data_IF_604319778518
#
_entry.id   IF_604319778518
#
_cell.length_a   1.000
_cell.length_b   1.000
_cell.length_c   1.000
_cell.angle_alpha   90.00
_cell.angle_beta   90.00
_cell.angle_gamma   90.00
#
_symmetry.space_group_name_H-M   'P 1'
#
loop_
_entity.id
_entity.type
_entity.pdbx_description
1 polymer ?
#
# COMPACT_ATOMS: atom_id res chain seq x y z
N UNK A 1 -16.87 13.20 -1.22
CA UNK A 1 -15.99 12.80 -1.71
C UNK A 1 -15.98 11.43 -2.05
N UNK A 2 -15.74 10.77 -3.03
CA UNK A 2 -15.11 9.51 -3.39
C UNK A 2 -13.34 9.06 -3.41
N UNK A 3 -13.05 7.77 -3.49
CA UNK A 3 -11.78 7.64 -3.51
C UNK A 3 -11.17 7.92 -4.52
N UNK A 4 -11.89 7.89 -5.84
CA UNK A 4 -11.16 8.75 -7.18
C UNK A 4 -10.29 10.31 -7.08
N UNK A 5 -11.47 11.16 -6.33
CA UNK A 5 -11.32 12.12 -6.35
C UNK A 5 -10.35 12.29 -5.05
N UNK A 6 -9.91 11.73 -3.91
CA UNK A 6 -9.08 11.94 -3.03
C UNK A 6 -7.98 10.96 -3.65
N UNK A 7 -7.98 10.50 -4.09
CA UNK A 7 -6.37 10.04 -5.29
C UNK A 7 -5.66 11.02 -6.24
N UNK A 8 -7.36 11.68 -6.83
CA UNK A 8 -6.47 13.21 -7.73
C UNK A 8 -5.95 14.26 -6.95
N UNK A 9 -6.55 14.58 -5.88
CA UNK A 9 -6.21 15.58 -4.95
C UNK A 9 -4.87 14.96 -4.26
N UNK A 10 -4.17 14.33 -4.07
CA UNK A 10 -3.20 13.66 -3.41
C UNK A 10 -2.23 13.79 -4.58
N UNK A 11 -2.71 12.79 -5.92
CA UNK A 11 -1.98 13.35 -7.38
C UNK A 11 -1.38 14.57 -6.99
N UNK A 12 -2.47 15.60 -6.74
CA UNK A 12 -2.11 17.53 -6.85
C UNK A 12 -1.18 17.84 -6.48
N UNK A 13 -1.30 17.97 -5.09
CA UNK A 13 -0.70 18.09 -4.02
C UNK A 13 1.26 17.18 -3.98
N UNK A 14 1.45 16.05 -4.87
CA UNK A 14 2.60 15.38 -4.65
C UNK A 14 3.18 16.16 -6.07
N UNK A 15 2.43 16.46 -7.49
CA UNK A 15 2.98 17.32 -8.68
C UNK A 15 4.08 18.13 -8.32
N UNK A 16 4.19 18.47 -7.28
CA UNK A 16 5.13 19.76 -7.03
C UNK A 16 6.42 19.82 -6.50
N UNK A 17 6.61 18.49 -5.45
CA UNK A 17 7.28 17.87 -4.84
C UNK A 17 8.32 17.45 -5.78
N UNK A 18 9.49 17.44 -4.94
CA UNK A 18 11.13 17.62 -5.72
C UNK A 18 11.88 16.85 -4.67
N UNK A 19 12.73 15.71 -5.00
CA UNK A 19 13.02 14.76 -4.41
C UNK A 19 15.02 15.31 -4.93
N UNK A 20 15.70 15.01 -3.72
CA UNK A 20 17.43 14.86 -4.46
C UNK A 20 17.67 14.24 -4.29
N UNK A 21 19.39 13.83 -4.66
CA UNK A 21 20.29 12.71 -3.83
C UNK A 21 20.30 12.47 -2.56
N UNK A 22 20.29 10.78 -2.11
CA UNK A 22 20.33 10.30 -3.22
C UNK A 22 19.26 9.71 -3.92
N UNK A 23 18.25 10.16 -4.01
CA UNK A 23 17.10 9.80 -4.73
C UNK A 23 17.29 9.97 -5.80
N UNK A 24 17.14 9.39 -7.15
CA UNK A 24 17.56 9.57 -8.48
C UNK A 24 16.37 9.39 -9.63
N UNK A 25 15.57 8.51 -9.10
CA UNK A 25 13.98 8.41 -9.24
C UNK A 25 13.00 8.22 -8.90
N UNK A 26 11.71 8.70 -8.99
CA UNK A 26 10.31 8.94 -8.02
C UNK A 26 9.66 8.28 -8.90
N UNK A 27 8.66 7.29 -8.74
CA UNK A 27 7.64 6.66 -9.53
C UNK A 27 6.77 6.87 -8.84
N UNK A 28 5.45 7.00 -9.55
CA UNK A 28 4.10 7.14 -9.10
C UNK A 28 3.36 6.29 -9.64
N UNK A 29 3.04 5.10 -9.06
CA UNK A 29 2.26 3.95 -9.38
C UNK A 29 0.57 4.65 -9.92
N UNK A 30 0.02 5.61 -9.33
CA UNK A 30 -0.96 6.18 -8.96
C UNK A 30 -1.84 6.99 -10.10
N UNK A 31 -0.61 7.48 -11.86
CA UNK A 31 -0.37 8.39 -12.67
C UNK A 31 -0.39 7.13 -13.95
N UNK A 32 0.97 6.47 -13.89
CA UNK A 32 0.85 5.21 -14.63
C UNK A 32 0.42 3.66 -14.86
N UNK A 33 0.09 3.46 -13.40
CA UNK A 33 -0.77 2.20 -13.53
C UNK A 33 -2.52 2.83 -12.74
N UNK A 34 -3.00 3.76 -13.02
CA UNK A 34 -4.21 4.42 -13.18
C UNK A 34 -5.01 3.52 -13.27
N UNK A 35 -5.38 2.59 -14.37
CA UNK A 35 -6.21 1.91 -14.70
C UNK A 35 -6.41 0.88 -13.62
N UNK A 36 -5.61 -0.36 -13.91
CA UNK A 36 -5.77 -1.44 -13.00
C UNK A 36 -5.95 -1.03 -11.17
N UNK A 37 -5.09 0.39 -11.20
CA UNK A 37 -5.27 0.88 -9.51
C UNK A 37 -7.42 1.13 -9.14
N UNK A 38 -7.58 1.66 -10.69
CA UNK A 38 -9.26 2.01 -10.59
C UNK A 38 -10.12 0.88 -11.06
N UNK A 39 -10.01 -0.04 -11.08
CA UNK A 39 -10.60 -1.49 -11.35
C UNK A 39 -10.70 -2.02 -9.96
N UNK A 40 -9.60 -2.15 -9.37
CA UNK A 40 -9.22 -1.76 -7.45
C UNK A 40 -9.95 -1.46 -6.77
N UNK A 41 -10.05 0.00 -7.42
CA UNK A 41 -11.27 0.65 -6.62
C UNK A 41 -12.77 0.64 -6.62
N UNK A 42 -12.86 0.24 -7.92
CA UNK A 42 -14.43 -0.41 -8.01
C UNK A 42 -14.66 -1.77 -7.92
N UNK A 43 -13.64 -2.70 -7.74
CA UNK A 43 -14.39 -3.78 -7.74
C UNK A 43 -14.68 -3.95 -6.16
N UNK A 44 -13.91 -3.28 -5.25
CA UNK A 44 -13.50 -3.83 -3.69
C UNK A 44 -13.26 -2.59 -2.88
N UNK A 45 -13.91 -1.54 -3.13
CA UNK A 45 -13.79 0.06 -2.23
C UNK A 45 -15.05 -0.37 -2.03
N UNK A 46 -16.26 -0.83 -1.88
CA UNK A 46 -17.84 -1.01 -1.25
C UNK A 46 -17.40 -0.25 0.27
N UNK A 47 -18.26 0.72 0.33
CA UNK A 47 -17.92 1.14 1.80
C UNK A 47 -19.60 0.49 2.55
N UNK A 48 -19.53 0.81 3.97
CA UNK A 48 -17.94 0.56 5.09
C UNK A 48 -17.46 -0.63 4.51
N UNK A 49 -16.00 -0.01 5.44
CA UNK A 49 -15.03 -1.04 6.06
C UNK A 49 -15.01 -1.40 6.98
N UNK A 50 -14.70 -2.25 7.92
CA UNK A 50 -14.80 -2.78 9.01
C UNK A 50 -12.97 -2.36 9.34
N UNK A 51 -12.51 -2.54 8.35
CA UNK A 51 -10.92 -2.82 8.59
C UNK A 51 -9.71 -2.61 7.66
N UNK A 52 -9.37 -1.17 8.24
CA UNK A 52 -8.46 -0.44 7.02
C UNK A 52 -6.61 -1.30 7.20
N UNK A 53 -5.87 -2.08 5.80
CA UNK A 53 -5.01 -1.95 6.61
C UNK A 53 -4.01 -1.23 5.64
N UNK A 54 -3.11 -0.73 6.23
CA UNK A 54 -2.30 0.71 5.90
C UNK A 54 -0.87 0.10 5.58
N UNK A 55 -0.22 0.19 4.13
CA UNK A 55 0.80 -0.09 4.16
C UNK A 55 1.91 0.99 4.10
N UNK A 56 3.06 0.99 3.78
CA UNK A 56 3.96 2.24 3.66
C UNK A 56 3.93 2.96 2.25
N UNK A 57 4.92 2.11 1.33
CA UNK A 57 5.11 2.94 0.03
C UNK A 57 5.09 1.43 -0.79
N UNK A 58 4.99 1.47 -2.16
CA UNK A 58 5.23 0.64 -3.21
C UNK A 58 6.53 0.32 -2.90
N UNK A 59 6.28 -1.50 -3.25
CA UNK A 59 7.52 -2.09 -3.89
C UNK A 59 7.63 -2.12 -4.91
N UNK A 60 8.94 -2.32 -5.48
CA UNK A 60 9.58 -2.59 -6.97
C UNK A 60 8.72 -3.44 -7.87
N UNK A 61 8.57 -4.65 -7.30
CA UNK A 61 8.22 -5.41 -8.00
C UNK A 61 6.31 -5.75 -7.86
N UNK A 62 6.28 -5.36 -6.92
CA UNK A 62 4.44 -5.43 -6.33
C UNK A 62 3.67 -4.00 -7.25
N UNK A 63 3.27 -2.93 -6.06
CA UNK A 63 2.49 -2.12 -6.84
C UNK A 63 2.94 -1.19 -8.13
N UNK A 64 4.65 -1.15 -7.94
CA UNK A 64 5.13 -0.41 -9.13
C UNK A 64 4.60 -0.99 -10.25
N UNK A 65 4.35 -2.23 -10.48
CA UNK A 65 4.03 -2.90 -11.67
C UNK A 65 2.47 -3.04 -11.78
N UNK A 66 1.66 -3.02 -10.53
CA UNK A 66 0.24 -3.63 -11.05
C UNK A 66 -0.26 -2.19 -9.83
N UNK A 67 -0.26 -1.16 -10.25
CA UNK A 67 -0.90 -0.04 -8.95
C UNK A 67 -1.87 -0.57 -7.56
N UNK A 68 -1.94 -1.76 -7.38
CA UNK A 68 -2.50 -2.47 -6.73
C UNK A 68 -1.71 -2.28 -4.99
N UNK A 69 -2.25 -1.87 -3.90
CA UNK A 69 -1.47 -1.88 -2.93
C UNK A 69 -0.86 -3.37 -2.75
N UNK A 70 0.55 -3.63 -2.08
CA UNK A 70 0.79 -4.91 -2.15
C UNK A 70 0.70 -5.77 -3.71
N UNK A 71 0.45 -5.69 -4.68
CA UNK A 71 0.18 -6.03 -5.57
C UNK A 71 0.83 -6.82 -6.27
N UNK A 72 1.37 -7.89 -5.75
CA UNK A 72 2.34 -8.99 -6.15
C UNK A 72 1.90 -9.47 -7.75
N UNK A 73 2.16 -9.43 -8.66
CA UNK A 73 1.58 -9.70 -10.12
C UNK A 73 0.58 -11.02 -10.32
N UNK A 74 0.99 -11.72 -10.15
CA UNK A 74 0.10 -13.25 -10.39
C UNK A 74 -0.83 -13.07 -9.34
N UNK A 75 -0.66 -12.78 -8.21
CA UNK A 75 -2.11 -12.49 -7.00
C UNK A 75 -2.71 -11.82 -7.85
N UNK A 76 -2.44 -10.17 -8.30
CA UNK A 76 -3.45 -9.06 -8.80
C UNK A 76 -4.29 -10.12 -9.81
N UNK A 77 -3.42 -10.34 -10.98
CA UNK A 77 -3.60 -11.05 -12.07
C UNK A 77 -4.81 -12.22 -12.09
N UNK A 78 -4.27 -13.30 -11.02
CA UNK A 78 -4.80 -14.34 -11.38
C UNK A 78 -6.02 -14.52 -10.12
N UNK A 79 -6.06 -13.94 -8.74
CA UNK A 79 -6.65 -14.13 -7.35
C UNK A 79 -7.52 -12.51 -7.86
N UNK A 80 -7.11 -11.66 -7.76
CA UNK A 80 -8.11 -10.31 -7.59
C UNK A 80 -8.57 -10.15 -9.05
N UNK A 81 -8.00 -10.74 -9.94
CA UNK A 81 -8.95 -10.72 -11.66
C UNK A 81 -8.78 -9.45 -11.89
N UNK A 82 -7.72 -8.77 -11.76
CA UNK A 82 -7.85 -7.19 -12.06
C UNK A 82 -6.50 -7.33 -13.38
N UNK A 83 -6.52 -7.06 -14.46
CA UNK A 83 -5.55 -6.77 -15.59
C UNK A 83 -5.86 -5.43 -16.69
N UNK A 84 -5.19 -4.66 -16.58
CA UNK A 84 -5.66 -3.78 -17.63
C UNK A 84 -3.76 -2.83 -17.78
N UNK A 85 -3.70 -2.32 -19.12
CA UNK A 85 -3.13 -2.15 -19.65
C UNK A 85 -2.01 -0.81 -18.62
N UNK A 86 -0.83 -0.91 -18.14
CA UNK A 86 0.17 0.08 -17.42
C UNK A 86 1.09 0.60 -18.14
N UNK A 87 0.90 2.01 -17.69
CA UNK A 87 2.17 2.44 -18.47
C UNK A 87 3.19 2.31 -17.99
N UNK A 88 4.17 3.86 -18.11
CA UNK A 88 5.66 4.28 -17.79
C UNK A 88 5.89 5.26 -17.03
N UNK A 89 6.86 4.81 -15.68
CA UNK A 89 7.32 6.76 -15.51
C UNK A 89 8.01 7.26 -16.49
N UNK A 90 8.30 8.79 -16.06
CA UNK A 90 9.05 9.38 -17.53
C UNK A 90 9.95 8.83 -17.57
N UNK A 91 10.95 8.76 -16.30
CA UNK A 91 12.00 8.16 -16.13
C UNK A 91 12.32 6.90 -15.36
N UNK A 92 12.94 5.92 -16.43
CA UNK A 92 12.90 4.45 -15.66
C UNK A 92 14.35 4.21 -15.38
N UNK A 93 14.15 3.58 -14.02
CA UNK A 93 15.49 3.25 -13.82
C UNK A 93 16.24 1.57 -14.00
N UNK A 94 17.45 1.44 -14.89
CA UNK A 94 17.93 0.09 -15.27
C UNK A 94 17.49 -1.14 -14.47
N UNK A 95 18.00 -1.06 -13.29
CA UNK A 95 17.64 -1.86 -12.46
C UNK A 95 16.29 -2.09 -11.51
N UNK A 96 15.17 -2.16 -12.30
CA UNK A 96 13.88 -1.48 -11.89
C UNK A 96 13.02 -1.18 -12.95
N UNK A 97 12.99 -2.07 -13.66
CA UNK A 97 11.79 -1.89 -14.77
C UNK A 97 10.67 -1.88 -15.01
N UNK A 98 9.53 -1.13 -15.20
CA UNK A 98 8.02 -1.27 -15.14
C UNK A 98 7.62 -2.32 -16.18
N UNK A 99 7.23 -3.23 -16.27
CA UNK A 99 6.95 -4.16 -16.87
C UNK A 99 5.14 -4.23 -16.79
N UNK A 100 5.17 -3.77 -16.02
CA UNK A 100 3.46 -4.40 -15.75
C UNK A 100 2.84 -5.58 -15.53
N UNK A 101 2.08 -6.14 -16.08
CA UNK A 101 1.67 -7.27 -15.52
C UNK A 101 2.39 -8.48 -16.84
N UNK A 102 3.61 -8.05 -17.30
CA UNK A 102 4.45 -8.98 -17.80
C UNK A 102 5.88 -8.81 -16.72
N UNK A 103 6.02 -8.11 -15.88
CA UNK A 103 6.67 -8.76 -14.63
C UNK A 103 6.78 -9.69 -14.02
N UNK A 104 7.87 -10.80 -14.25
CA UNK A 104 8.07 -12.06 -13.70
C UNK A 104 9.17 -12.06 -12.23
N UNK A 105 9.33 -10.88 -12.09
CA UNK A 105 9.51 -11.27 -10.54
C UNK A 105 8.47 -10.96 -9.44
N UNK A 106 8.16 -11.45 -8.35
CA UNK A 106 7.61 -11.56 -7.43
C UNK A 106 7.87 -10.23 -6.09
N UNK A 107 7.09 -9.90 -6.00
CA UNK A 107 7.25 -9.31 -4.41
C UNK A 107 7.05 -9.88 -3.42
N UNK A 108 8.22 -10.34 -2.23
CA UNK A 108 8.15 -11.14 -0.92
C UNK A 108 6.55 -10.71 -0.48
N UNK A 109 6.88 -9.43 -0.30
CA UNK A 109 6.22 -8.82 1.37
C UNK A 109 4.21 -8.77 1.06
N UNK A 110 4.33 -8.51 -0.62
CA UNK A 110 2.72 -8.85 -1.20
C UNK A 110 2.51 -10.37 -1.46
N UNK A 111 3.39 -11.29 -1.52
CA UNK A 111 3.08 -12.70 -1.88
C UNK A 111 2.94 -13.24 -0.26
N UNK A 112 3.41 -12.75 0.48
CA UNK A 112 2.87 -13.41 1.97
C UNK A 112 1.67 -12.66 2.60
N UNK A 113 1.43 -11.12 2.28
CA UNK A 113 0.12 -10.60 2.64
C UNK A 113 -1.23 -11.38 2.21
N UNK A 114 -0.91 -10.89 0.75
CA UNK A 114 -1.99 -11.79 -0.38
C UNK A 114 -2.47 -13.17 -0.14
N UNK A 115 -1.04 -14.04 0.09
CA UNK A 115 -0.93 -15.51 0.38
C UNK A 115 -1.77 -15.80 1.93
N UNK A 116 -1.87 -15.23 3.11
CA UNK A 116 -2.48 -15.49 4.11
C UNK A 116 -4.01 -14.78 3.63
N UNK A 117 -4.29 -13.72 2.86
CA UNK A 117 -5.59 -13.55 2.66
C UNK A 117 -6.19 -14.67 1.96
N UNK A 118 -5.37 -14.78 0.83
CA UNK A 118 -5.76 -16.38 -0.30
C UNK A 118 -6.11 -17.78 0.73
N UNK A 119 -5.43 -17.79 1.70
CA UNK A 119 -5.74 -19.04 2.84
C UNK A 119 -7.06 -19.40 3.39
N UNK A 120 -6.87 -17.50 4.52
CA UNK A 120 -7.97 -17.29 4.98
C UNK A 120 -9.43 -17.21 4.71
N UNK A 121 -9.33 -16.28 3.50
CA UNK A 121 -10.27 -16.40 2.84
C UNK A 121 -11.44 -16.63 1.63
N UNK A 122 -10.37 -17.39 1.14
CA UNK A 122 -10.64 -18.22 -0.50
C UNK A 122 -11.26 -17.73 -1.93
N UNK A 123 -12.38 -16.35 -1.07
CA UNK A 123 -12.40 -15.09 -2.37
C UNK A 123 -11.74 -13.96 -2.01
N UNK A 124 -11.57 -13.57 -3.08
CA UNK A 124 -11.53 -11.56 -3.00
C UNK A 124 -12.95 -10.89 -2.19
N UNK A 125 -14.09 -11.34 -2.69
CA UNK A 125 -15.23 -11.35 -2.32
C UNK A 125 -15.30 -11.19 -0.54
N UNK A 126 -14.83 -12.35 0.09
CA UNK A 126 -14.92 -12.21 1.22
C UNK A 126 -14.18 -11.35 2.04
N UNK A 127 -13.05 -11.56 1.35
CA UNK A 127 -12.02 -10.31 2.50
C UNK A 127 -12.64 -9.31 2.29
N UNK A 128 -12.83 -8.67 0.74
CA UNK A 128 -13.11 -7.61 0.40
C UNK A 128 -14.33 -6.99 1.44
N UNK A 129 -15.59 -7.86 1.79
CA UNK A 129 -16.61 -7.24 2.89
C UNK A 129 -16.10 -6.85 3.95
N UNK A 130 -15.14 -6.96 4.28
CA UNK A 130 -14.75 -6.77 5.83
C UNK A 130 -13.54 -5.66 5.76
N UNK A 131 -12.25 -6.12 5.01
CA UNK A 131 -11.39 -5.57 4.69
C UNK A 131 -10.89 -4.68 3.31
N UNK A 132 -10.24 -3.58 3.80
CA UNK A 132 -8.99 -2.66 2.35
C UNK A 132 -7.65 -2.58 2.72
N UNK A 133 -6.79 -2.91 1.42
CA UNK A 133 -5.75 -2.76 1.85
C UNK A 133 -5.32 -1.41 0.72
N UNK A 134 -4.54 -0.48 2.00
CA UNK A 134 -4.17 1.37 0.74
C UNK A 134 -2.49 1.02 1.20
N UNK A 135 -2.19 1.65 0.64
CA UNK A 135 -0.54 2.47 0.82
C UNK A 135 -0.69 3.86 1.63
N UNK A 136 -0.04 3.91 2.45
CA UNK A 136 0.13 5.63 2.99
C UNK A 136 0.92 6.70 1.88
N UNK A 137 2.07 5.99 1.47
CA UNK A 137 2.78 7.00 0.32
C UNK A 137 2.86 6.05 -0.50
N UNK A 138 2.29 6.95 -2.04
CA UNK A 138 2.15 6.31 -3.27
C UNK A 138 3.31 6.47 -3.94
N UNK A 139 4.45 6.90 -3.61
CA UNK A 139 5.27 6.94 -4.54
C UNK A 139 6.65 5.85 -4.08
N UNK A 140 7.22 5.38 -4.78
CA UNK A 140 8.85 4.59 -4.70
C UNK A 140 9.64 5.47 -5.01
N UNK A 141 10.80 5.69 -4.36
CA UNK A 141 11.88 6.69 -4.45
C UNK A 141 13.06 5.40 -4.25
N UNK A 142 13.77 5.58 -5.61
CA UNK A 142 14.59 5.03 -5.96
C UNK A 142 16.03 5.41 -6.04
N UNK A 143 17.23 4.81 -6.18
CA UNK A 143 18.46 5.43 -5.38
C UNK A 143 19.19 5.01 -6.83
N UNK A 144 20.12 5.34 -7.18
CA UNK A 144 21.52 5.10 -8.06
C UNK A 144 21.36 3.24 -8.22
N UNK A 145 21.59 2.90 -6.98
CA UNK A 145 22.14 1.83 -6.83
C UNK A 145 21.12 0.82 -7.30
N UNK A 146 19.87 1.29 -7.43
CA UNK A 146 18.60 0.49 -7.29
C UNK A 146 17.81 0.22 -5.96
N UNK A 147 18.49 0.61 -4.68
CA UNK A 147 17.45 0.38 -3.91
C UNK A 147 16.79 1.52 -3.61
N UNK A 148 15.53 0.29 -2.83
CA UNK A 148 14.15 1.34 -2.55
C UNK A 148 14.60 2.44 -1.32
N UNK A 149 14.55 3.35 -1.40
CA UNK A 149 14.50 4.19 0.10
C UNK A 149 13.07 4.84 0.29
N UNK A 150 13.16 4.80 1.79
CA UNK A 150 11.72 4.87 2.41
C UNK A 150 11.12 6.35 2.50
N UNK A 151 10.05 6.63 2.83
CA UNK A 151 9.42 8.24 3.13
C UNK A 151 10.65 8.80 4.32
N UNK A 152 10.61 7.75 5.49
CA UNK A 152 11.27 8.16 6.84
C UNK A 152 12.59 8.24 6.53
N UNK A 153 13.00 7.77 5.60
CA UNK A 153 14.72 8.40 5.07
C UNK A 153 14.92 9.79 4.25
N UNK A 154 14.12 10.03 3.62
CA UNK A 154 14.10 11.64 2.94
C UNK A 154 14.60 12.69 3.94
N UNK A 155 14.93 13.29 2.79
CA UNK A 155 15.81 14.62 4.03
C UNK A 155 14.26 15.53 4.29
N UNK A 156 14.35 16.05 5.70
CA UNK A 156 13.20 16.92 6.53
C UNK A 156 12.53 17.71 5.66
N UNK A 157 13.02 18.17 4.47
CA UNK A 157 12.61 19.39 4.14
C UNK A 157 11.68 18.48 2.67
N UNK A 158 12.07 17.61 2.26
CA UNK A 158 11.35 17.09 1.39
C UNK A 158 10.30 16.12 1.78
N UNK A 159 10.43 15.36 2.94
CA UNK A 159 9.53 14.40 4.01
C UNK A 159 7.98 15.15 3.93
N UNK A 160 8.56 16.63 5.22
CA UNK A 160 7.77 17.25 5.53
C UNK A 160 6.45 17.27 4.58
N UNK A 161 6.60 18.13 3.71
CA UNK A 161 5.48 18.09 2.19
C UNK A 161 4.98 16.82 1.84
N UNK A 162 5.55 16.00 1.91
CA UNK A 162 5.31 15.03 1.63
C UNK A 162 4.22 14.19 2.41
N UNK A 163 4.39 14.07 3.60
CA UNK A 163 3.85 13.61 4.64
C UNK A 163 2.01 14.48 5.11
N UNK A 164 2.72 15.82 4.35
CA UNK A 164 1.16 16.30 4.58
C UNK A 164 0.64 16.24 4.10
N UNK A 165 0.55 15.62 2.32
CA UNK A 165 -0.10 15.52 1.54
C UNK A 165 -0.68 13.86 1.81
N UNK A 166 -0.19 12.93 2.24
CA UNK A 166 -0.10 11.40 2.35
C UNK A 166 -1.24 11.45 3.98
N UNK A 167 -0.69 12.46 5.03
CA UNK A 167 -1.38 12.54 6.04
C UNK A 167 -2.92 12.87 5.89
N UNK A 168 -3.18 14.06 5.06
CA UNK A 168 -4.39 14.35 4.23
C UNK A 168 -5.49 13.57 3.66
N UNK A 169 -4.46 12.89 2.64
CA UNK A 169 -5.40 11.69 1.67
C UNK A 169 -5.96 10.76 3.10
N UNK A 170 -4.87 10.24 3.60
CA UNK A 170 -5.30 9.36 4.27
C UNK A 170 -6.31 9.68 5.41
N UNK A 171 -6.59 10.73 6.01
CA UNK A 171 -7.56 11.34 6.69
C UNK A 171 -9.03 11.53 5.67
N UNK A 172 -9.15 11.80 4.69
CA UNK A 172 -10.02 11.89 3.89
C UNK A 172 -10.65 9.97 3.61
N UNK A 173 -9.61 9.26 3.39
CA UNK A 173 -9.95 7.95 3.11
C UNK A 173 -10.44 7.32 4.43
N UNK A 174 -9.81 7.37 5.77
CA UNK A 174 -10.76 7.14 7.00
C UNK A 174 -11.89 7.62 6.96
N UNK A 175 -12.13 8.64 6.96
CA UNK A 175 -13.36 9.53 6.89
C UNK A 175 -14.42 8.40 6.13
N UNK A 176 -13.94 8.78 4.77
CA UNK A 176 -14.85 7.91 3.70
C UNK A 176 -15.36 6.60 4.07
N UNK A 177 -14.33 5.82 4.72
CA UNK A 177 -14.71 4.21 4.66
C UNK A 177 -15.23 4.37 6.04
N UNK A 178 -14.52 4.95 6.88
CA UNK A 178 -15.19 5.31 8.53
C UNK A 178 -15.10 3.27 9.08
N UNK A 179 -14.09 3.29 9.29
CA UNK A 179 -13.53 2.04 10.00
C UNK A 179 -13.86 1.94 10.77
N UNK A 180 -13.67 0.83 12.23
CA UNK A 180 -13.70 0.45 13.34
C UNK A 180 -11.94 0.66 13.46
N UNK A 181 -11.19 -0.12 13.00
CA UNK A 181 -10.25 -0.32 13.09
C UNK A 181 -9.05 0.33 11.27
N UNK A 182 -7.48 0.64 12.07
CA UNK A 182 -6.58 0.73 11.05
C UNK A 182 -5.57 0.18 11.51
N UNK A 183 -4.97 -0.73 10.56
CA UNK A 183 -3.86 -1.31 11.24
C UNK A 183 -2.43 -1.02 10.44
N UNK A 184 -1.69 -0.20 10.81
CA UNK A 184 -0.94 -0.28 10.37
C UNK A 184 0.26 -1.74 10.12
N UNK A 185 0.63 -2.07 8.80
CA UNK A 185 1.85 -2.97 8.41
C UNK A 185 2.82 -2.46 8.38
N UNK A 186 3.57 -2.69 9.64
CA UNK A 186 4.86 -2.45 9.99
C UNK A 186 4.54 -0.66 10.75
N UNK A 187 6.00 -0.51 11.73
CA UNK A 187 5.85 0.46 12.44
C UNK A 187 5.93 1.53 11.98
N UNK A 188 6.21 1.89 10.72
CA UNK A 188 6.48 3.52 10.35
C UNK A 188 4.35 3.65 10.08
N UNK A 189 4.02 2.90 9.23
CA UNK A 189 2.47 2.75 9.26
C UNK A 189 1.65 3.18 10.42
N UNK A 190 1.79 2.45 10.56
CA UNK A 190 1.03 2.54 12.75
C UNK A 190 1.80 3.85 13.31
N UNK A 191 2.48 4.33 13.56
CA UNK A 191 3.05 5.48 13.70
C UNK A 191 2.50 6.99 12.72
N UNK A 192 2.25 6.35 11.22
CA UNK A 192 1.73 7.72 10.50
C UNK A 192 0.40 7.85 10.48
N UNK A 193 -0.22 6.42 10.93
CA UNK A 193 -2.07 6.46 11.31
C UNK A 193 -2.33 7.15 13.06
N UNK A 194 -1.21 7.20 13.74
CA UNK A 194 -1.63 8.02 15.12
C UNK A 194 -1.79 9.50 14.30
N UNK A 195 -0.54 9.45 14.02
CA UNK A 195 -0.61 11.16 13.67
C UNK A 195 -1.21 11.77 13.20
N UNK A 196 -1.82 11.25 11.50
CA UNK A 196 -2.53 11.37 11.03
C UNK A 196 -4.44 11.03 11.32
N UNK A 197 -4.39 10.56 12.32
CA UNK A 197 -5.70 10.34 12.45
C UNK A 197 -5.86 10.83 13.96
N UNK A 198 -5.36 11.98 14.41
CA UNK A 198 -5.70 12.26 15.83
C UNK A 198 -6.85 12.80 15.50
N UNK A 199 -8.02 12.76 16.50
CA UNK A 199 -9.81 12.97 17.27
C UNK A 199 -10.21 12.38 16.04
N UNK A 200 -9.86 11.50 15.27
CA UNK A 200 -10.81 10.41 14.84
C UNK A 200 -11.32 9.13 15.20
N UNK A 201 -12.71 9.14 15.53
CA UNK A 201 -13.01 7.26 16.14
C UNK A 201 -12.81 6.53 15.93
N UNK A 202 -11.42 5.80 15.63
CA UNK A 202 -10.78 4.91 15.06
C UNK A 202 -10.02 4.00 15.83
N UNK A 203 -9.95 2.87 16.12
CA UNK A 203 -9.33 1.85 16.69
C UNK A 203 -7.89 1.53 16.01
N UNK A 204 -6.49 1.96 16.25
CA UNK A 204 -5.39 2.31 15.40
C UNK A 204 -4.50 1.07 16.44
N UNK A 205 -4.10 -0.17 15.03
CA UNK A 205 -2.97 -1.05 15.84
C UNK A 205 -1.91 -1.46 15.01
N UNK A 206 -1.06 -2.00 14.91
CA UNK A 206 -0.02 -2.33 14.22
C UNK A 206 0.35 -3.75 14.10
N UNK A 207 0.77 -4.36 12.94
CA UNK A 207 1.26 -5.83 12.66
C UNK A 207 2.78 -5.45 12.24
N UNK A 208 3.04 -6.86 12.08
CA UNK A 208 4.76 -6.95 11.86
C UNK A 208 4.89 -7.04 10.53
N UNK A 209 5.13 -6.27 9.91
CA UNK A 209 5.53 -5.96 8.31
C UNK A 209 6.00 -7.19 7.74
N UNK A 210 5.27 -8.23 6.38
CA UNK A 210 5.66 -9.15 6.19
C UNK A 210 7.23 -8.93 5.23
N UNK A 211 8.08 -8.28 5.15
CA UNK A 211 9.28 -8.21 4.70
C UNK A 211 10.15 -9.16 4.86
N UNK A 212 10.98 -9.76 3.69
CA UNK A 212 11.97 -10.80 4.36
C UNK A 212 13.22 -9.95 5.10
N UNK A 213 13.38 -8.45 5.24
CA UNK A 213 14.61 -8.25 6.29
C UNK A 213 13.88 -8.21 7.81
N UNK A 214 12.61 -8.60 7.93
CA UNK A 214 12.21 -8.44 9.18
C UNK A 214 12.05 -10.22 9.69
N UNK A 215 12.96 -10.30 10.58
CA UNK A 215 13.39 -11.66 11.02
C UNK A 215 12.17 -12.62 11.50
N UNK A 216 11.06 -11.84 12.35
CA UNK A 216 9.81 -12.37 12.93
C UNK A 216 8.34 -13.08 12.20
N UNK A 217 8.90 -12.03 10.40
CA UNK A 217 8.16 -12.86 9.21
C UNK A 217 9.03 -14.26 8.61
N UNK A 218 10.13 -14.14 8.49
CA UNK A 218 10.91 -15.34 8.06
C UNK A 218 10.52 -16.13 9.00
N UNK A 219 9.67 -16.59 10.08
CA UNK A 219 9.32 -17.47 10.98
C UNK A 219 8.36 -18.30 10.75
N UNK A 220 7.08 -17.27 10.12
CA UNK A 220 6.01 -17.97 9.54
C UNK A 220 4.85 -16.53 9.90
N UNK A 221 4.84 -15.75 8.93
CA UNK A 221 4.10 -14.19 9.42
C UNK A 221 2.79 -14.84 9.28
N UNK A 222 2.14 -15.82 8.52
CA UNK A 222 0.75 -15.90 8.92
C UNK A 222 0.19 -16.12 10.12
N UNK A 223 1.44 -17.20 10.54
CA UNK A 223 0.50 -17.41 12.18
C UNK A 223 0.52 -16.04 12.80
N UNK A 224 1.69 -15.28 12.84
CA UNK A 224 1.80 -13.69 13.50
C UNK A 224 0.97 -13.00 13.46
N UNK A 225 0.50 -12.66 12.33
CA UNK A 225 -0.37 -11.72 11.63
C UNK A 225 -1.89 -12.43 12.75
N UNK A 226 -1.95 -13.45 12.17
CA UNK A 226 -3.61 -13.65 12.75
C UNK A 226 -3.10 -13.69 14.53
N UNK A 227 -2.22 -13.83 15.25
CA UNK A 227 -2.63 -13.54 16.59
C UNK A 227 -2.08 -12.32 16.80
N UNK A 228 -1.13 -11.44 15.87
CA UNK A 228 -1.27 -10.18 16.52
C UNK A 228 -2.54 -9.39 15.83
N UNK A 229 -3.62 -9.57 14.84
CA UNK A 229 -5.20 -9.10 14.68
C UNK A 229 -6.05 -9.39 15.70
N UNK A 230 -5.67 -10.85 16.45
CA UNK A 230 -6.81 -11.02 17.76
C UNK A 230 -6.36 -10.26 19.14
N UNK A 231 -5.01 -9.96 19.07
CA UNK A 231 -4.62 -9.34 20.44
C UNK A 231 -4.92 -7.79 19.81
N UNK A 232 -5.52 -7.11 18.79
CA UNK A 232 -6.25 -6.22 18.76
C UNK A 232 -7.90 -6.10 19.01
N UNK A 233 -8.11 -7.09 19.00
CA UNK A 233 -9.66 -7.43 19.37
C UNK A 233 -10.30 -8.13 17.52
N UNK A 234 -9.68 -8.26 16.58
CA UNK A 234 -9.94 -8.26 15.57
C UNK A 234 -9.80 -10.13 14.88
N UNK A 235 -11.29 -10.28 15.10
CA UNK A 235 -11.73 -11.62 14.77
C UNK A 235 -11.69 -12.10 13.54
N UNK A 236 -10.87 -12.34 13.00
CA UNK A 236 -10.41 -13.32 11.33
C UNK A 236 -11.22 -14.53 11.22
N UNK A 237 -12.35 -14.87 10.99
CA UNK A 237 -12.79 -16.30 10.76
C UNK A 237 -12.34 -16.78 9.63
N UNK A 238 -11.49 -17.97 10.16
CA UNK A 238 -11.53 -19.47 9.11
C UNK A 238 -12.60 -19.59 8.23
#
# INVERSE_FOLDING_TARGET
MDLSTITDALLDALRPLRFGPPVTHVYNPLEYARKPYDLYLELYSSHPKEIILLGMNPGPWGMAQTGVPFGEVTTVKEWLRIQAPVGTPAKIHNKRPVQGFACSKSEVSGRRLWGWVQDTFVTPEQFFARFFVINYCPLLFIESSGRNRTPNNLRIAERKPLLEACDQALRQTIEWFRPRYVVGVGRFAGERAHAALTGLEVTIGTITHPSPANPKANRGWDSLVMKELRELGIRVKA
#
